data_IF_689003161660
#
_entry.id   IF_689003161660
#
_cell.length_a   1.000
_cell.length_b   1.000
_cell.length_c   1.000
_cell.angle_alpha   90.00
_cell.angle_beta   90.00
_cell.angle_gamma   90.00
#
_symmetry.space_group_name_H-M   'P 1'
#
loop_
_entity.id
_entity.type
_entity.pdbx_description
1 polymer ?
#
# COMPACT_ATOMS: atom_id res chain seq x y z
N UNK A 1 6.65 52.03 12.35
CA UNK A 1 6.17 51.02 11.72
C UNK A 1 5.75 51.14 10.30
N UNK A 2 6.72 50.84 9.41
CA UNK A 2 6.46 51.50 8.27
C UNK A 2 6.18 50.05 7.06
N UNK A 3 4.80 50.33 6.72
CA UNK A 3 4.19 49.64 5.81
C UNK A 3 4.85 49.88 4.52
N UNK A 4 5.50 48.83 4.05
CA UNK A 4 5.97 49.20 2.72
C UNK A 4 4.58 48.57 1.78
N UNK A 5 3.92 49.14 0.88
CA UNK A 5 3.28 49.38 -0.45
C UNK A 5 3.73 48.54 -1.22
N UNK A 6 3.91 47.63 -1.93
CA UNK A 6 3.91 46.58 -2.91
C UNK A 6 2.99 46.53 -4.21
N UNK A 7 3.39 47.60 -5.24
CA UNK A 7 2.54 47.99 -6.52
C UNK A 7 3.36 47.01 -7.55
N UNK A 8 3.15 45.82 -8.28
CA UNK A 8 3.55 45.27 -8.89
C UNK A 8 2.27 45.69 -10.08
N UNK A 9 3.18 45.82 -11.73
CA UNK A 9 2.61 45.91 -13.04
C UNK A 9 2.95 44.94 -13.57
N UNK A 10 1.89 44.37 -14.10
CA UNK A 10 2.20 42.80 -15.19
C UNK A 10 2.40 43.57 -16.80
N UNK A 11 3.13 43.54 -17.72
CA UNK A 11 3.08 43.62 -19.10
C UNK A 11 2.71 42.14 -19.90
N UNK A 12 1.78 42.17 -20.12
CA UNK A 12 1.21 40.56 -21.36
C UNK A 12 1.70 40.63 -22.38
N UNK A 13 2.95 40.09 -22.87
CA UNK A 13 3.22 39.72 -24.21
C UNK A 13 2.99 38.33 -24.71
N UNK A 14 2.33 38.56 -25.95
CA UNK A 14 2.35 37.67 -27.02
C UNK A 14 3.49 36.43 -26.88
N UNK A 15 3.20 35.42 -26.82
CA UNK A 15 4.33 34.23 -27.27
C UNK A 15 4.03 33.13 -28.41
N UNK A 16 4.58 32.93 -29.14
CA UNK A 16 3.97 31.92 -30.21
C UNK A 16 4.23 30.31 -29.72
N UNK A 17 4.44 30.30 -28.78
CA UNK A 17 4.33 29.02 -28.30
C UNK A 17 2.91 29.00 -27.64
N UNK A 18 2.48 27.38 -28.67
CA UNK A 18 1.21 26.69 -28.42
C UNK A 18 1.08 26.83 -26.70
N UNK A 19 -0.02 27.05 -25.89
CA UNK A 19 -0.24 26.66 -24.08
C UNK A 19 -0.19 25.20 -23.54
N UNK A 20 -0.41 24.46 -24.57
CA UNK A 20 0.23 23.05 -24.22
C UNK A 20 1.25 22.69 -24.13
N UNK A 21 2.19 23.29 -24.73
CA UNK A 21 3.98 23.30 -24.81
C UNK A 21 4.88 23.90 -23.47
N UNK A 22 4.00 25.14 -23.20
CA UNK A 22 4.88 26.04 -22.05
C UNK A 22 5.68 25.45 -21.21
N UNK A 23 4.78 24.01 -20.40
CA UNK A 23 4.61 23.81 -19.31
C UNK A 23 6.18 22.65 -20.24
N UNK A 24 6.42 22.67 -21.12
CA UNK A 24 7.86 21.40 -21.26
C UNK A 24 8.68 22.15 -21.18
N UNK A 25 9.32 23.43 -21.21
CA UNK A 25 10.41 24.32 -20.96
C UNK A 25 11.04 23.76 -19.40
N UNK A 26 9.77 23.98 -18.80
CA UNK A 26 9.68 23.74 -16.78
C UNK A 26 10.24 22.19 -16.90
N UNK A 27 9.41 21.18 -17.72
CA UNK A 27 9.70 20.00 -17.30
C UNK A 27 10.90 19.54 -18.05
N UNK A 28 11.63 20.23 -19.20
CA UNK A 28 13.10 19.82 -18.98
C UNK A 28 13.69 19.82 -18.37
N UNK A 29 13.76 19.05 -17.64
CA UNK A 29 15.26 18.94 -16.36
C UNK A 29 16.33 18.45 -17.42
N UNK A 30 17.32 19.45 -17.58
CA UNK A 30 18.49 19.42 -18.17
C UNK A 30 19.91 18.17 -17.12
N UNK A 31 18.86 17.30 -16.27
CA UNK A 31 19.30 16.34 -14.94
C UNK A 31 19.27 15.23 -15.33
N UNK A 32 18.75 14.82 -16.14
CA UNK A 32 18.38 13.44 -16.10
C UNK A 32 20.17 12.51 -16.49
N UNK A 33 21.34 13.19 -17.18
CA UNK A 33 22.67 12.37 -16.81
C UNK A 33 22.97 12.32 -15.56
N UNK A 34 22.51 13.06 -14.57
CA UNK A 34 22.73 12.39 -12.72
C UNK A 34 21.87 12.00 -12.45
N UNK A 35 21.07 11.94 -13.03
CA UNK A 35 20.00 10.74 -12.16
C UNK A 35 20.10 9.63 -12.32
N UNK A 36 20.36 9.36 -13.68
CA UNK A 36 20.60 7.83 -14.01
C UNK A 36 21.76 7.21 -13.09
N UNK A 37 23.15 7.85 -12.76
CA UNK A 37 23.58 7.98 -12.10
C UNK A 37 23.46 7.65 -10.71
N UNK A 38 22.76 8.31 -9.97
CA UNK A 38 22.03 8.18 -9.13
C UNK A 38 21.26 7.02 -8.87
N UNK A 39 20.67 6.52 -9.79
CA UNK A 39 19.85 5.43 -9.85
C UNK A 39 20.69 4.05 -9.70
N UNK A 40 21.88 4.30 -10.59
CA UNK A 40 22.99 3.30 -10.80
C UNK A 40 23.90 2.79 -9.11
N UNK A 41 24.32 3.29 -8.71
CA UNK A 41 24.75 4.06 -7.19
C UNK A 41 23.93 3.33 -6.25
N UNK A 42 22.44 3.33 -6.51
CA UNK A 42 21.55 3.22 -5.24
C UNK A 42 21.34 1.25 -5.34
N UNK A 43 21.58 0.99 -6.80
CA UNK A 43 21.15 -0.31 -7.06
C UNK A 43 22.17 -1.30 -6.67
N UNK A 44 23.73 -0.71 -6.96
CA UNK A 44 24.55 -1.36 -6.93
C UNK A 44 24.99 -1.61 -5.29
N UNK A 45 24.51 -0.72 -4.25
CA UNK A 45 24.61 -0.88 -3.43
C UNK A 45 24.14 -2.04 -2.47
N UNK A 46 22.39 -1.90 -3.10
CA UNK A 46 21.56 -2.85 -2.70
C UNK A 46 21.74 -4.48 -3.12
N UNK A 47 22.27 -4.63 -4.55
CA UNK A 47 23.06 -5.85 -4.83
C UNK A 47 24.08 -6.52 -3.94
N UNK A 48 24.95 -5.40 -3.46
CA UNK A 48 25.71 -5.75 -2.85
C UNK A 48 25.49 -6.26 -1.04
N UNK A 49 24.33 -5.29 -0.97
CA UNK A 49 24.06 -5.68 0.34
C UNK A 49 23.03 -6.90 0.28
N UNK A 50 22.29 -7.61 -0.41
CA UNK A 50 21.61 -8.47 -0.71
C UNK A 50 22.53 -9.72 -0.35
N UNK A 51 23.99 -9.03 -1.63
CA UNK A 51 24.83 -10.78 -1.67
C UNK A 51 25.36 -11.18 -0.49
N UNK A 52 25.46 -10.09 0.37
CA UNK A 52 26.44 -10.32 1.68
C UNK A 52 25.39 -10.93 2.97
N UNK A 53 24.12 -10.33 2.68
CA UNK A 53 23.17 -10.98 3.25
C UNK A 53 22.85 -12.84 2.85
N UNK A 54 22.44 -12.39 1.76
CA UNK A 54 22.47 -14.45 1.36
C UNK A 54 23.71 -14.95 1.48
N UNK A 55 24.81 -14.51 1.46
CA UNK A 55 25.73 -15.55 1.91
C UNK A 55 25.51 -15.70 3.52
N UNK A 56 25.66 -14.40 4.40
CA UNK A 56 25.23 -14.96 5.44
C UNK A 56 24.23 -16.16 5.89
N UNK A 57 23.21 -16.08 4.98
CA UNK A 57 21.73 -16.82 5.29
C UNK A 57 22.56 -18.02 5.19
N UNK A 58 23.27 -18.64 3.49
CA UNK A 58 23.45 -19.77 3.08
C UNK A 58 24.53 -20.07 4.48
N UNK A 59 25.34 -19.62 4.47
CA UNK A 59 26.38 -20.04 5.45
C UNK A 59 26.35 -20.61 6.83
N UNK A 60 24.65 -19.96 7.42
CA UNK A 60 23.65 -20.26 8.12
C UNK A 60 23.30 -21.42 8.45
N UNK A 61 22.41 -21.29 7.09
CA UNK A 61 21.81 -22.61 6.83
C UNK A 61 22.31 -24.20 6.50
N UNK A 62 23.29 -23.66 5.33
CA UNK A 62 24.32 -24.85 5.52
C UNK A 62 24.97 -25.61 7.25
N UNK A 63 25.28 -23.93 7.95
CA UNK A 63 25.54 -24.73 9.24
C UNK A 63 24.85 -25.40 9.79
N UNK A 64 23.57 -25.11 9.95
CA UNK A 64 22.34 -25.47 11.16
C UNK A 64 22.04 -26.91 10.08
N UNK A 65 22.18 -27.37 8.51
CA UNK A 65 21.59 -28.12 7.81
C UNK A 65 22.69 -29.84 8.60
N UNK A 66 24.54 -29.05 8.37
CA UNK A 66 25.25 -30.09 8.87
C UNK A 66 25.30 -30.41 10.59
N UNK A 67 24.67 -29.31 10.81
CA UNK A 67 24.28 -29.61 12.52
C UNK A 67 23.09 -30.55 12.54
N UNK A 68 22.11 -30.23 11.76
CA UNK A 68 20.66 -31.33 11.78
C UNK A 68 21.44 -33.14 11.72
N UNK A 69 22.19 -33.04 10.78
CA UNK A 69 22.56 -34.31 9.87
C UNK A 69 23.33 -34.81 11.21
N UNK A 70 24.06 -33.96 11.99
CA UNK A 70 24.71 -34.86 12.79
C UNK A 70 23.77 -34.71 14.24
N UNK A 71 23.09 -34.19 14.36
CA UNK A 71 21.58 -34.40 15.67
C UNK A 71 20.66 -35.48 15.40
N UNK A 72 20.53 -35.75 13.62
CA UNK A 72 19.77 -36.41 13.60
C UNK A 72 20.64 -37.74 13.58
N UNK A 73 21.40 -38.10 13.51
CA UNK A 73 22.61 -39.61 13.72
C UNK A 73 22.23 -39.51 15.31
N UNK A 74 22.62 -38.70 16.43
CA UNK A 74 22.25 -38.62 17.43
C UNK A 74 20.96 -39.21 18.26
N UNK A 75 19.84 -38.21 17.74
CA UNK A 75 18.56 -38.33 17.78
C UNK A 75 17.88 -39.81 17.19
N UNK A 76 18.51 -40.24 16.31
CA UNK A 76 18.03 -41.61 15.75
C UNK A 76 18.49 -42.71 16.42
N UNK A 77 19.76 -42.79 17.51
CA UNK A 77 19.64 -43.29 18.60
C UNK A 77 18.82 -43.26 19.55
N UNK A 78 18.03 -41.76 19.76
CA UNK A 78 16.85 -41.48 20.42
C UNK A 78 15.27 -41.76 19.88
N UNK A 79 15.33 -41.72 18.42
CA UNK A 79 14.05 -41.22 18.00
C UNK A 79 13.15 -42.35 17.76
N UNK A 80 13.63 -43.38 17.83
CA UNK A 80 12.68 -44.93 18.36
C UNK A 80 11.87 -44.73 19.70
N UNK A 81 11.85 -43.91 20.55
CA UNK A 81 10.69 -43.23 21.38
C UNK A 81 10.31 -42.50 21.15
N UNK A 82 10.69 -41.58 20.15
CA UNK A 82 9.76 -40.31 20.26
C UNK A 82 9.02 -39.75 19.00
N UNK A 83 8.76 -40.94 18.08
CA UNK A 83 8.08 -40.73 16.59
C UNK A 83 6.55 -40.78 16.51
N UNK A 84 6.50 -40.58 17.68
CA UNK A 84 4.79 -40.34 18.33
C UNK A 84 4.25 -38.69 18.55
N UNK A 85 4.95 -37.62 18.59
CA UNK A 85 4.90 -36.59 18.82
C UNK A 85 4.81 -35.50 17.58
N UNK A 86 5.40 -35.33 16.92
CA UNK A 86 5.58 -34.66 15.65
C UNK A 86 4.42 -34.74 14.66
N UNK A 87 3.62 -35.76 14.63
CA UNK A 87 2.68 -36.34 14.02
C UNK A 87 1.57 -35.96 14.21
N UNK A 88 1.19 -35.50 15.78
CA UNK A 88 0.58 -34.61 16.64
C UNK A 88 0.04 -33.42 16.02
N UNK A 89 1.62 -32.45 16.18
CA UNK A 89 1.74 -31.26 16.11
C UNK A 89 1.61 -30.62 14.14
N UNK A 90 1.25 -31.72 13.53
CA UNK A 90 1.46 -31.47 11.85
C UNK A 90 -0.16 -31.07 11.91
N UNK A 91 -0.86 -31.17 12.65
CA UNK A 91 -2.44 -31.60 12.83
C UNK A 91 -3.02 -29.91 13.24
N UNK A 92 -2.77 -29.89 14.43
CA UNK A 92 -2.52 -28.36 14.88
C UNK A 92 -2.37 -27.11 13.98
N UNK A 93 -1.24 -27.22 12.93
CA UNK A 93 -1.07 -26.36 12.42
C UNK A 93 -2.56 -25.68 11.15
N UNK A 94 -3.38 -26.32 11.70
CA UNK A 94 -4.53 -25.84 10.13
C UNK A 94 -5.81 -25.43 11.46
N UNK A 95 -5.27 -25.52 12.73
CA UNK A 95 -6.49 -24.92 13.94
C UNK A 95 -6.71 -23.09 13.37
N UNK A 96 -8.01 -23.27 13.47
CA UNK A 96 -8.88 -22.08 13.07
C UNK A 96 -7.71 -21.03 13.82
N UNK A 97 -7.33 -19.85 13.54
CA UNK A 97 -6.88 -18.81 14.40
C UNK A 97 -7.69 -17.67 15.02
N UNK A 98 -7.31 -17.52 16.31
CA UNK A 98 -8.14 -17.32 17.27
C UNK A 98 -8.93 -15.54 16.40
N UNK A 99 -8.84 -15.11 15.51
CA UNK A 99 -9.88 -13.95 14.76
C UNK A 99 -9.67 -13.98 13.89
N UNK A 100 -10.49 -15.27 12.69
CA UNK A 100 -10.24 -15.84 11.22
C UNK A 100 -10.97 -14.31 10.60
N UNK A 101 -11.59 -13.49 11.12
CA UNK A 101 -12.01 -12.37 10.43
C UNK A 101 -11.47 -11.21 9.97
N UNK A 102 -10.57 -10.56 11.25
CA UNK A 102 -9.83 -10.06 10.56
C UNK A 102 -8.81 -10.00 10.06
N UNK A 103 -7.92 -11.65 9.90
CA UNK A 103 -7.40 -11.53 9.24
C UNK A 103 -7.87 -11.74 7.31
N UNK A 104 -8.66 -12.42 7.30
CA UNK A 104 -9.40 -12.14 5.96
C UNK A 104 -9.25 -10.58 5.48
N UNK A 105 -10.21 -10.07 6.68
CA UNK A 105 -10.25 -8.76 6.27
C UNK A 105 -8.21 -8.16 5.86
N UNK A 106 -7.57 -8.62 6.76
CA UNK A 106 -6.27 -7.52 6.37
C UNK A 106 -5.77 -8.08 5.16
N UNK A 107 -5.86 -9.59 4.68
CA UNK A 107 -5.30 -9.98 3.29
C UNK A 107 -6.28 -9.41 1.82
N UNK A 108 -7.74 -9.29 2.29
CA UNK A 108 -8.37 -8.54 1.43
C UNK A 108 -7.79 -7.36 1.02
N UNK A 109 -7.83 -6.44 1.76
CA UNK A 109 -6.87 -5.29 1.55
C UNK A 109 -5.80 -4.50 1.31
N UNK A 110 -4.91 -5.96 1.72
CA UNK A 110 -3.75 -6.30 1.17
C UNK A 110 -3.58 -5.79 -0.38
N UNK A 111 -4.85 -7.09 -0.47
CA UNK A 111 -4.37 -7.39 -1.86
C UNK A 111 -4.87 -6.46 -2.96
N UNK A 112 -5.97 -5.76 -2.63
CA UNK A 112 -6.76 -4.53 -3.47
C UNK A 112 -5.47 -2.99 -3.52
N UNK A 113 -4.78 -2.83 -2.14
CA UNK A 113 -3.95 -2.13 -2.08
C UNK A 113 -2.58 -2.47 -3.00
N UNK A 114 -2.01 -3.54 -2.95
CA UNK A 114 -0.88 -3.95 -4.02
C UNK A 114 -1.63 -4.01 -5.38
N UNK A 115 -2.75 -4.76 -5.90
CA UNK A 115 -3.06 -4.23 -7.10
C UNK A 115 -3.28 -2.73 -7.72
N UNK A 116 -3.88 -2.11 -6.58
CA UNK A 116 -3.58 -0.51 -6.89
C UNK A 116 -2.20 0.16 -7.16
N UNK A 117 -1.14 -0.49 -6.42
CA UNK A 117 0.14 0.06 -6.67
C UNK A 117 0.64 -0.69 -8.10
N UNK A 118 0.94 -1.54 -8.30
CA UNK A 118 0.99 -2.24 -9.81
C UNK A 118 0.45 -1.49 -10.84
N UNK A 119 -0.97 -1.19 -10.82
CA UNK A 119 -1.88 -0.53 -11.93
C UNK A 119 -1.08 0.78 -11.99
N UNK A 120 -1.10 1.45 -10.80
CA UNK A 120 -0.70 3.27 -11.07
C UNK A 120 0.91 3.00 -11.69
N UNK A 121 1.61 1.77 -10.82
CA UNK A 121 2.98 2.23 -11.74
C UNK A 121 2.60 1.87 -13.00
N UNK A 122 2.16 0.91 -13.69
CA UNK A 122 1.87 0.85 -15.13
C UNK A 122 1.17 1.26 -15.95
N UNK A 123 0.21 2.81 -15.15
CA UNK A 123 -0.30 3.97 -15.65
C UNK A 123 1.06 4.93 -15.48
N UNK A 124 1.77 4.87 -14.87
CA UNK A 124 2.83 6.03 -14.70
C UNK A 124 3.91 5.75 -15.87
N UNK A 125 4.04 4.23 -15.99
CA UNK A 125 5.72 4.33 -16.65
C UNK A 125 4.75 4.33 -18.44
N UNK A 126 3.20 3.79 -18.56
CA UNK A 126 3.21 4.02 -20.22
C UNK A 126 2.56 5.72 -20.29
N UNK A 127 3.28 6.64 -19.86
CA UNK A 127 3.22 8.18 -19.63
C UNK A 127 1.60 8.73 -19.79
N UNK A 128 0.61 7.84 -19.30
CA UNK A 128 -0.79 8.39 -19.21
C UNK A 128 -1.34 9.48 -17.84
N UNK A 129 -0.21 9.79 -17.18
CA UNK A 129 -0.03 10.09 -15.79
C UNK A 129 0.38 11.90 -16.52
N UNK A 130 -0.44 12.39 -17.55
CA UNK A 130 0.03 13.75 -17.84
C UNK A 130 -0.50 14.68 -16.60
N UNK A 131 0.19 15.75 -16.43
CA UNK A 131 -0.40 16.68 -15.33
C UNK A 131 -1.67 17.64 -15.54
N UNK A 132 -1.96 17.58 -16.93
CA UNK A 132 -2.87 17.93 -17.89
C UNK A 132 -4.35 17.91 -17.61
N UNK A 133 -4.45 16.69 -16.97
CA UNK A 133 -6.14 16.51 -15.99
C UNK A 133 -6.50 16.21 -14.63
N UNK A 134 -5.84 16.95 -13.93
CA UNK A 134 -5.94 16.16 -12.42
C UNK A 134 -7.31 15.51 -11.99
N UNK A 135 -8.63 16.16 -12.43
CA UNK A 135 -9.87 15.81 -11.86
C UNK A 135 -10.14 14.16 -12.39
N UNK A 136 -9.60 13.92 -14.55
CA UNK A 136 -9.65 12.57 -14.53
C UNK A 136 -9.19 11.47 -14.64
N UNK A 137 -7.83 11.97 -13.41
CA UNK A 137 -7.15 11.18 -13.30
C UNK A 137 -7.34 10.66 -11.96
N UNK A 138 -7.85 11.11 -10.98
CA UNK A 138 -8.49 11.00 -9.60
C UNK A 138 -9.73 10.09 -9.72
N UNK A 139 -10.63 10.28 -11.02
CA UNK A 139 -11.85 9.89 -10.78
C UNK A 139 -11.37 8.56 -11.74
N UNK A 140 -10.41 8.19 -12.84
CA UNK A 140 -9.86 7.04 -13.39
C UNK A 140 -9.30 6.05 -12.28
N UNK A 141 -8.70 6.64 -11.02
CA UNK A 141 -7.96 5.63 -9.54
C UNK A 141 -9.00 5.40 -9.13
N UNK A 142 -10.44 5.74 -8.59
CA UNK A 142 -11.20 5.25 -8.08
C UNK A 142 -11.96 4.50 -8.51
N UNK A 143 -12.37 4.60 -10.17
CA UNK A 143 -13.15 3.57 -10.72
C UNK A 143 -12.14 1.84 -10.58
N UNK A 144 -10.77 2.58 -10.79
CA UNK A 144 -10.21 1.14 -10.82
C UNK A 144 -10.29 0.85 -9.46
N UNK A 145 -10.23 1.51 -8.02
CA UNK A 145 -9.79 0.80 -7.19
C UNK A 145 -11.50 -0.10 -6.63
N UNK A 146 -12.36 0.79 -7.24
CA UNK A 146 -13.90 -0.05 -7.07
C UNK A 146 -13.95 -1.57 -7.70
N UNK A 147 -13.43 -1.13 -8.88
CA UNK A 147 -13.24 -2.89 -9.58
C UNK A 147 -12.02 -3.85 -9.11
N UNK A 148 -11.37 -2.97 -8.56
CA UNK A 148 -10.24 -3.97 -7.57
C UNK A 148 -10.67 -4.47 -6.14
N UNK A 149 -12.13 -3.60 -5.98
CA UNK A 149 -12.24 -4.38 -4.52
C UNK A 149 -13.06 -5.59 -4.55
N UNK A 150 -13.54 -5.89 -6.02
CA UNK A 150 -14.53 -7.04 -6.01
C UNK A 150 -13.30 -8.30 -5.70
N UNK A 151 -12.26 -8.05 -6.59
CA UNK A 151 -11.10 -8.98 -6.53
C UNK A 151 -10.56 -9.27 -5.09
N UNK A 152 -10.34 -8.00 -4.36
CA UNK A 152 -9.97 -7.99 -2.19
C UNK A 152 -11.31 -9.08 -2.04
N UNK A 153 -12.64 -8.79 -2.51
CA UNK A 153 -13.74 -9.34 -1.65
C UNK A 153 -13.46 -10.87 -1.79
N UNK A 154 -13.21 -11.35 -3.21
CA UNK A 154 -13.05 -12.85 -3.91
C UNK A 154 -12.38 -13.15 -3.19
N UNK A 155 -10.45 -12.96 -2.96
CA UNK A 155 -9.83 -13.51 -2.33
C UNK A 155 -9.95 -13.51 -0.91
N UNK A 156 -10.27 -12.81 0.03
CA UNK A 156 -10.87 -12.90 1.32
C UNK A 156 -12.26 -13.84 1.47
N UNK A 157 -13.42 -14.18 0.79
CA UNK A 157 -14.07 -15.29 0.54
C UNK A 157 -13.28 -16.40 0.64
N UNK A 158 -12.21 -16.50 -0.33
CA UNK A 158 -11.64 -17.62 -0.20
C UNK A 158 -11.12 -18.25 0.54
N UNK A 159 -10.24 -16.81 1.28
CA UNK A 159 -9.34 -17.22 2.40
C UNK A 159 -10.34 -17.88 3.58
N UNK A 160 -11.31 -17.48 3.87
CA UNK A 160 -12.22 -17.63 4.75
C UNK A 160 -13.00 -18.74 5.08
N UNK A 161 -13.10 -19.61 3.40
CA UNK A 161 -13.60 -20.69 3.09
C UNK A 161 -12.55 -21.95 3.55
N UNK A 162 -11.28 -21.76 3.03
CA UNK A 162 -9.84 -22.09 3.26
C UNK A 162 -9.69 -22.42 4.72
N UNK A 163 -9.68 -21.35 5.98
CA UNK A 163 -9.36 -21.68 7.58
C UNK A 163 -10.99 -22.16 8.08
N UNK A 164 -12.02 -21.81 7.57
CA UNK A 164 -13.05 -22.57 8.60
C UNK A 164 -13.47 -24.15 7.75
N UNK A 165 -12.44 -24.91 7.14
CA UNK A 165 -12.79 -26.10 6.99
C UNK A 165 -14.12 -26.13 6.09
N UNK A 166 -14.37 -25.36 5.04
CA UNK A 166 -15.71 -25.64 4.10
C UNK A 166 -17.11 -25.00 4.87
N UNK A 167 -17.32 -24.36 5.96
CA UNK A 167 -18.02 -23.88 6.34
C UNK A 167 -18.47 -22.54 5.11
N UNK A 168 -19.90 -22.60 5.15
CA UNK A 168 -20.75 -21.27 4.31
C UNK A 168 -20.92 -19.93 5.09
N UNK A 169 -20.95 -20.52 6.51
CA UNK A 169 -21.57 -19.75 7.71
C UNK A 169 -20.99 -18.51 7.51
N UNK A 170 -21.31 -17.31 7.33
CA UNK A 170 -20.72 -15.79 7.87
C UNK A 170 -19.69 -15.23 6.47
N UNK A 171 -20.07 -15.69 5.37
CA UNK A 171 -19.54 -14.96 4.15
C UNK A 171 -19.56 -13.64 3.65
N UNK A 172 -20.97 -13.32 3.59
CA UNK A 172 -21.38 -12.14 3.83
C UNK A 172 -20.68 -11.34 4.87
N UNK A 173 -20.46 -11.28 6.39
CA UNK A 173 -20.35 -10.57 7.06
C UNK A 173 -18.87 -10.52 6.65
N UNK A 174 -18.00 -11.30 6.23
CA UNK A 174 -16.59 -10.91 6.24
C UNK A 174 -16.00 -9.79 4.69
N UNK A 175 -17.13 -10.24 3.94
CA UNK A 175 -17.64 -9.45 2.27
C UNK A 175 -17.55 -7.74 2.95
N UNK A 176 -18.32 -7.78 4.35
CA UNK A 176 -19.15 -6.42 4.52
C UNK A 176 -17.77 -6.12 5.23
N UNK A 177 -16.94 -6.55 6.36
CA UNK A 177 -15.73 -5.63 6.99
C UNK A 177 -14.89 -5.68 6.37
N UNK A 178 -14.68 -6.20 5.32
CA UNK A 178 -13.01 -6.28 4.30
C UNK A 178 -13.71 -4.43 3.50
N UNK A 179 -14.99 -4.76 2.93
CA UNK A 179 -15.27 -2.97 2.24
C UNK A 179 -15.57 -2.13 3.57
N UNK A 180 -15.28 -2.30 4.58
CA UNK A 180 -15.60 -1.25 5.32
C UNK A 180 -14.95 -0.74 5.97
N UNK A 181 -13.52 -1.61 6.42
CA UNK A 181 -12.26 -1.67 7.21
C UNK A 181 -11.67 -0.38 6.65
N UNK A 182 -11.30 -0.46 5.39
CA UNK A 182 -10.36 1.05 4.54
C UNK A 182 -11.10 1.77 4.67
N UNK A 183 -12.35 2.09 4.56
CA UNK A 183 -13.32 3.86 3.86
C UNK A 183 -13.55 3.86 5.34
N UNK A 184 -13.97 3.30 5.91
CA UNK A 184 -14.99 3.20 7.81
C UNK A 184 -13.17 3.94 8.50
N UNK A 185 -12.31 3.49 8.44
CA UNK A 185 -10.99 4.35 9.21
C UNK A 185 -10.72 5.58 8.47
N UNK A 186 -10.53 5.99 7.10
CA UNK A 186 -10.43 7.30 6.72
C UNK A 186 -11.77 8.00 6.90
N UNK A 187 -12.64 7.52 7.04
CA UNK A 187 -14.04 7.86 7.56
C UNK A 187 -13.79 8.79 9.02
N UNK A 188 -13.32 7.68 9.60
CA UNK A 188 -12.58 8.07 11.14
C UNK A 188 -12.16 9.33 11.23
N UNK A 189 -10.72 9.06 10.79
CA UNK A 189 -10.03 10.08 10.86
C UNK A 189 -10.36 11.09 10.39
N UNK A 190 -10.84 11.39 9.09
CA UNK A 190 -11.49 12.56 8.68
C UNK A 190 -12.65 13.21 9.13
N UNK A 191 -13.54 12.49 10.22
CA UNK A 191 -13.93 13.42 11.09
C UNK A 191 -13.73 13.20 12.60
N UNK A 192 -12.69 12.76 12.79
CA UNK A 192 -11.67 13.25 14.13
C UNK A 192 -11.21 14.70 13.49
N UNK A 193 -10.53 14.79 12.50
CA UNK A 193 -9.78 15.65 11.77
C UNK A 193 -10.71 17.07 11.77
N UNK A 194 -12.15 16.73 11.36
CA UNK A 194 -13.02 17.61 11.20
C UNK A 194 -13.56 18.18 12.34
N UNK A 195 -13.16 17.51 13.74
CA UNK A 195 -13.79 17.87 15.05
C UNK A 195 -12.81 19.21 15.68
N UNK A 196 -11.29 18.38 15.54
CA UNK A 196 -10.70 19.07 16.10
C UNK A 196 -10.34 20.86 14.92
N UNK A 197 -10.38 20.51 13.97
CA UNK A 197 -10.22 21.69 12.64
C UNK A 197 -11.75 22.97 13.26
N UNK A 198 -12.72 21.93 13.57
CA UNK A 198 -14.22 22.90 14.19
C UNK A 198 -14.04 23.78 15.19
N UNK A 199 -12.97 22.84 16.54
CA UNK A 199 -12.88 23.26 18.05
C UNK A 199 -11.83 24.28 17.77
N UNK A 200 -11.19 24.71 16.96
CA UNK A 200 -9.92 25.55 16.64
C UNK A 200 -10.37 27.05 15.74
N UNK A 201 -11.81 26.90 15.38
CA UNK A 201 -12.17 27.93 14.51
C UNK A 201 -11.26 28.14 13.32
N UNK A 202 -11.01 27.00 12.77
CA UNK A 202 -10.19 27.33 11.21
C UNK A 202 -11.32 27.23 9.93
N UNK A 203 -11.31 27.88 9.05
CA UNK A 203 -11.89 28.31 8.06
C UNK A 203 -11.84 27.01 7.18
N UNK A 204 -11.34 25.66 6.80
CA UNK A 204 -11.29 24.30 6.49
C UNK A 204 -12.50 23.64 7.35
N UNK A 205 -13.32 24.05 8.41
CA UNK A 205 -13.90 22.76 8.64
C UNK A 205 -15.33 22.85 7.51
N UNK A 206 -15.51 21.55 6.65
CA UNK A 206 -16.25 21.24 5.86
C UNK A 206 -17.99 20.95 6.69
N UNK A 207 -18.21 21.68 7.18
CA UNK A 207 -19.50 21.75 7.63
C UNK A 207 -20.61 22.69 7.18
N UNK A 208 -21.68 23.08 6.81
CA UNK A 208 -22.56 24.03 6.55
C UNK A 208 -22.76 24.95 7.68
N UNK A 209 -21.31 25.91 7.25
CA UNK A 209 -22.03 27.11 8.13
C UNK A 209 -23.25 27.77 7.64
N UNK A 210 -24.83 27.74 8.63
CA UNK A 210 -25.91 28.64 8.28
C UNK A 210 -25.08 29.64 7.95
N UNK A 211 -25.83 29.87 6.43
CA UNK A 211 -25.89 30.98 5.69
C UNK A 211 -26.24 32.38 6.64
N UNK A 212 -25.34 33.19 7.40
CA UNK A 212 -25.77 34.77 7.65
C UNK A 212 -26.61 34.82 7.09
N UNK A 213 -28.18 35.53 6.63
CA UNK A 213 -28.60 36.69 5.72
C UNK A 213 -27.41 37.79 5.25
N UNK A 214 -26.94 38.20 4.20
CA UNK A 214 -26.58 39.29 3.91
C UNK A 214 -27.63 40.56 4.22
N UNK A 215 -27.04 41.20 5.12
CA UNK A 215 -27.25 42.70 5.26
C UNK A 215 -25.62 43.47 5.22
#
# INVERSE_FOLDING_TARGET
MNMCAFTYEVSFVESDIKWPSRWDAYLKIEGSKVHWFSILNSLMVITFLAGIVLMIFLMIVRRDLAQYEELDKEAQAQMNKELSGWKLVVGDVFRAPSNPSLLCAMVGDGVQILGMAIVTILFAVLGFMSPRSRGTLIIGMLLLYMILGIAAGYVATRLWRTILCGDHKGWVSVSWIVACFFPGIAFLILTTLNFLLWGSHSTGARFPHPLHPLL
#
